data_IF_441628054412
#
_entry.id   IF_441628054412
#
_cell.length_a   1.000
_cell.length_b   1.000
_cell.length_c   1.000
_cell.angle_alpha   90.00
_cell.angle_beta   90.00
_cell.angle_gamma   90.00
#
_symmetry.space_group_name_H-M   'P 1'
#
loop_
_entity.id
_entity.type
_entity.pdbx_description
1 polymer ?
#
# COMPACT_ATOMS: atom_id res chain seq x y z
N UNK A 1 21.17 5.56 -19.65
CA UNK A 1 21.01 5.05 -18.92
C UNK A 1 20.44 4.62 -18.94
N UNK A 2 20.23 4.79 -18.67
CA UNK A 2 20.36 4.71 -17.84
C UNK A 2 19.54 4.31 -17.09
N UNK A 3 19.35 4.15 -17.43
CA UNK A 3 18.32 4.51 -16.50
C UNK A 3 18.00 3.13 -16.10
N UNK A 4 18.18 3.83 -16.11
CA UNK A 4 17.92 3.11 -15.29
C UNK A 4 17.19 1.87 -14.92
N UNK A 5 17.68 2.31 -15.34
CA UNK A 5 17.17 0.89 -15.18
C UNK A 5 16.46 0.03 -14.49
N UNK A 6 17.17 0.30 -13.14
CA UNK A 6 16.48 -0.29 -11.97
C UNK A 6 15.77 -0.04 -11.39
N UNK A 7 14.59 1.44 -12.39
CA UNK A 7 13.33 1.83 -11.75
C UNK A 7 12.21 0.74 -12.03
N UNK A 8 11.70 0.38 -10.82
CA UNK A 8 10.37 -0.79 -10.89
C UNK A 8 9.17 0.22 -11.74
N UNK A 9 9.51 1.47 -12.15
CA UNK A 9 7.72 2.10 -11.92
C UNK A 9 7.70 2.05 -13.44
N UNK A 10 6.43 2.03 -13.81
CA UNK A 10 5.69 2.58 -15.30
C UNK A 10 6.27 4.10 -15.39
N UNK A 11 6.48 4.37 -16.83
CA UNK A 11 6.84 5.51 -17.08
C UNK A 11 5.99 6.58 -16.79
N UNK A 12 4.63 6.08 -16.87
CA UNK A 12 3.33 7.31 -16.46
C UNK A 12 2.58 6.76 -15.49
N UNK A 13 3.34 6.15 -14.61
CA UNK A 13 2.72 6.09 -12.94
C UNK A 13 4.20 6.14 -12.52
N UNK A 14 3.62 7.06 -11.16
CA UNK A 14 5.00 7.20 -10.22
C UNK A 14 3.95 6.64 -8.56
N UNK A 15 4.37 5.77 -8.26
CA UNK A 15 3.73 5.02 -6.66
C UNK A 15 4.76 6.42 -6.17
N UNK A 16 4.30 6.34 -4.46
CA UNK A 16 4.72 6.77 -4.04
C UNK A 16 3.94 6.28 -2.60
N UNK A 17 4.71 5.12 -1.72
CA UNK A 17 4.09 4.36 -0.22
C UNK A 17 4.75 5.36 0.93
N UNK A 18 4.00 6.48 1.42
CA UNK A 18 4.48 6.88 2.54
C UNK A 18 3.83 6.58 3.89
N UNK A 19 4.40 6.79 5.05
CA UNK A 19 3.38 7.12 6.17
C UNK A 19 2.65 8.08 6.40
N UNK A 20 1.45 7.70 7.20
CA UNK A 20 0.57 8.52 7.68
C UNK A 20 0.85 9.31 8.26
N UNK A 21 0.47 10.20 8.17
CA UNK A 21 1.05 11.76 9.48
C UNK A 21 0.40 11.66 10.37
N UNK A 22 -0.61 10.42 10.77
CA UNK A 22 -1.57 10.67 12.12
C UNK A 22 -1.59 9.45 12.96
N UNK A 23 -0.40 8.25 12.59
CA UNK A 23 0.05 7.35 12.91
C UNK A 23 0.05 7.42 14.60
N UNK A 24 -0.40 6.30 15.31
CA UNK A 24 -0.20 7.00 16.83
C UNK A 24 1.37 6.04 17.31
N UNK A 25 1.96 4.61 16.24
CA UNK A 25 2.57 4.04 17.00
C UNK A 25 3.52 4.20 15.63
N UNK A 26 5.02 3.90 15.51
CA UNK A 26 6.02 3.77 14.83
C UNK A 26 5.67 2.45 14.23
N UNK A 27 6.63 2.39 13.40
CA UNK A 27 6.64 1.38 12.08
C UNK A 27 7.26 -0.35 13.19
N UNK A 28 8.24 -0.10 13.64
CA UNK A 28 8.81 -0.93 14.71
C UNK A 28 8.04 -1.11 16.00
N UNK A 29 7.22 -0.70 16.41
CA UNK A 29 6.89 -0.56 17.58
C UNK A 29 5.52 -1.62 17.64
N UNK A 30 4.75 -2.18 16.27
CA UNK A 30 3.95 -2.77 16.37
C UNK A 30 4.03 -4.23 15.00
N UNK A 31 3.31 -5.31 15.48
CA UNK A 31 3.71 -5.88 14.34
C UNK A 31 2.28 -5.45 13.50
N UNK A 32 1.63 -4.98 13.58
CA UNK A 32 -0.17 -4.68 12.93
C UNK A 32 0.40 -3.45 11.96
N UNK A 33 0.76 -4.09 10.49
CA UNK A 33 1.01 -3.06 9.31
C UNK A 33 -0.32 -3.31 8.26
N UNK A 34 -0.35 -2.28 8.14
CA UNK A 34 -1.63 -1.40 7.15
C UNK A 34 -1.53 -1.17 6.44
N UNK A 35 -1.24 -1.37 4.57
CA UNK A 35 -1.37 -0.46 3.17
C UNK A 35 -2.79 -0.13 2.35
N UNK A 36 -2.80 0.74 2.56
CA UNK A 36 -4.18 2.02 1.68
C UNK A 36 -3.82 1.82 0.97
N UNK A 37 -4.92 1.44 -0.52
CA UNK A 37 -4.44 2.11 -1.69
C UNK A 37 -5.57 2.52 -2.59
N UNK A 38 -5.46 3.52 -3.28
CA UNK A 38 -6.33 4.27 -3.53
C UNK A 38 -7.38 3.59 -5.08
N UNK A 39 -8.38 4.15 -5.18
CA UNK A 39 -8.91 3.84 -6.50
C UNK A 39 -8.86 5.15 -7.65
N UNK A 40 -9.18 4.67 -9.17
CA UNK A 40 -9.83 5.82 -9.61
C UNK A 40 -10.04 7.23 -9.66
N UNK A 41 -9.79 7.70 -8.95
CA UNK A 41 -10.37 9.79 -9.08
C UNK A 41 -10.40 9.50 -7.48
N UNK A 42 -10.35 8.28 -6.43
CA UNK A 42 -10.37 8.31 -5.48
C UNK A 42 -9.22 7.99 -4.31
N UNK A 43 -8.33 8.74 -4.32
CA UNK A 43 -7.48 9.05 -3.46
C UNK A 43 -7.97 8.82 -2.30
N UNK A 44 -6.78 8.12 -1.42
CA UNK A 44 -6.48 7.85 -0.26
C UNK A 44 -6.45 9.27 1.22
N UNK A 45 -6.97 9.93 0.69
CA UNK A 45 -7.59 11.33 1.43
C UNK A 45 -9.08 11.44 1.32
N UNK A 46 -9.72 10.57 0.43
CA UNK A 46 -11.08 10.53 -0.12
C UNK A 46 -11.79 10.20 1.25
N UNK A 47 -13.11 10.26 2.04
CA UNK A 47 -13.30 9.93 2.77
C UNK A 47 -13.38 8.57 3.34
N UNK A 48 -13.51 7.14 2.58
CA UNK A 48 -13.68 6.14 2.73
C UNK A 48 -12.54 5.41 3.70
N UNK A 49 -11.38 5.69 2.22
CA UNK A 49 -9.99 5.64 2.97
C UNK A 49 -9.09 5.90 3.79
N UNK A 50 -9.56 7.65 3.84
CA UNK A 50 -9.16 8.67 5.29
C UNK A 50 -9.84 7.76 6.61
N UNK A 51 -11.01 7.35 6.67
CA UNK A 51 -11.72 6.90 7.94
C UNK A 51 -10.87 5.69 8.24
N UNK A 52 -10.85 4.72 6.96
CA UNK A 52 -10.10 3.47 7.21
C UNK A 52 -8.82 3.43 7.99
N UNK A 53 -8.38 4.58 7.42
CA UNK A 53 -6.64 5.05 7.92
C UNK A 53 -7.13 5.12 9.44
N UNK A 54 -8.35 6.29 9.85
CA UNK A 54 -7.94 6.65 10.85
C UNK A 54 -8.81 5.47 12.18
N UNK A 55 -9.42 4.72 11.53
CA UNK A 55 -10.08 3.26 12.51
C UNK A 55 -8.87 2.68 13.12
N UNK A 56 -8.25 2.07 11.88
CA UNK A 56 -6.83 1.26 11.87
C UNK A 56 -5.82 1.77 12.74
N UNK A 57 -5.18 3.26 12.36
CA UNK A 57 -4.42 3.69 13.43
C UNK A 57 -4.94 4.09 14.96
N UNK A 58 -6.19 3.97 14.90
CA UNK A 58 -6.83 4.33 16.48
C UNK A 58 -6.60 3.17 17.07
N UNK A 59 -6.61 1.93 16.46
CA UNK A 59 -6.27 0.50 16.80
C UNK A 59 -5.20 -0.07 17.04
N UNK A 60 -4.03 0.76 16.69
CA UNK A 60 -2.55 0.60 17.23
C UNK A 60 -2.01 0.12 15.84
N UNK A 61 -2.38 0.09 14.48
CA UNK A 61 -2.01 -0.05 13.50
C UNK A 61 -1.01 0.57 12.90
N UNK A 62 -0.17 0.48 12.09
CA UNK A 62 0.60 0.82 11.43
C UNK A 62 0.06 1.44 9.81
N UNK A 63 0.17 2.54 9.75
CA UNK A 63 -0.62 2.72 8.50
C UNK A 63 0.00 3.27 7.21
N UNK A 64 0.28 3.24 6.09
CA UNK A 64 1.07 3.55 5.24
C UNK A 64 -0.04 3.30 3.48
N UNK A 65 0.39 4.64 3.15
CA UNK A 65 -0.97 5.04 2.52
C UNK A 65 -0.11 4.84 0.77
N UNK A 66 -0.87 4.48 -0.24
CA UNK A 66 -0.30 4.42 -1.62
C UNK A 66 -1.07 5.70 -2.31
N UNK A 67 -0.07 6.48 -2.67
CA UNK A 67 -0.09 7.66 -3.68
C UNK A 67 0.21 7.21 -5.29
N UNK A 68 -0.83 7.39 -5.80
CA UNK A 68 -0.09 7.55 -7.50
C UNK A 68 -0.36 8.56 -8.47
N UNK A 69 0.71 9.27 -8.80
CA UNK A 69 0.87 10.10 -9.60
C UNK A 69 0.72 9.81 -11.30
N UNK A 70 0.22 10.10 -11.86
CA UNK A 70 -0.61 9.53 -13.57
C UNK A 70 -0.48 10.98 -14.38
N UNK A 71 0.77 10.72 -15.22
CA UNK A 71 1.10 11.53 -16.11
C UNK A 71 0.44 11.98 -17.56
N UNK A 72 0.40 10.61 -17.93
CA UNK A 72 -0.67 10.40 -19.19
C UNK A 72 -1.73 9.18 -18.90
N UNK A 73 -2.29 9.00 -19.74
CA UNK A 73 -3.46 7.72 -20.00
C UNK A 73 -2.38 6.27 -19.64
N UNK A 74 -2.67 5.34 -18.92
CA UNK A 74 -2.20 4.31 -18.73
C UNK A 74 -3.00 3.12 -18.70
N UNK A 75 -2.31 2.32 -19.62
CA UNK A 75 -3.11 0.59 -19.44
C UNK A 75 -3.26 -0.04 -18.15
N UNK A 76 -4.18 -0.55 -18.48
CA UNK A 76 -5.19 -1.73 -16.94
C UNK A 76 -3.79 -2.82 -16.37
N UNK A 77 -3.15 -3.36 -17.44
CA UNK A 77 -2.22 -3.94 -17.36
C UNK A 77 -0.78 -3.68 -16.22
N UNK A 78 -0.68 -2.65 -16.75
CA UNK A 78 0.37 -1.60 -16.29
C UNK A 78 0.35 -1.05 -15.13
N UNK A 79 -0.95 -0.64 -14.71
CA UNK A 79 -1.29 -0.32 -13.48
C UNK A 79 -1.48 -1.36 -12.35
N UNK A 80 -1.89 -2.66 -12.94
CA UNK A 80 -1.67 -3.94 -11.98
C UNK A 80 -0.44 -4.17 -11.82
N UNK A 81 0.23 -4.12 -12.74
CA UNK A 81 2.04 -4.46 -12.54
C UNK A 81 2.08 -3.50 -11.65
N UNK A 82 2.12 -2.23 -11.83
CA UNK A 82 3.28 -1.02 -10.82
C UNK A 82 2.17 -1.50 -9.20
N UNK A 83 1.09 -1.33 -9.03
CA UNK A 83 0.04 -2.17 -7.98
C UNK A 83 1.30 -3.48 -7.20
N UNK A 84 0.75 -4.26 -7.77
CA UNK A 84 1.55 -5.32 -7.44
C UNK A 84 2.74 -5.46 -6.87
N UNK A 85 3.70 -4.34 -7.56
CA UNK A 85 5.24 -4.08 -7.29
C UNK A 85 5.28 -3.58 -5.91
N UNK A 86 4.25 -2.27 -5.83
CA UNK A 86 4.00 -1.57 -4.66
C UNK A 86 3.83 -2.57 -3.40
N UNK A 87 2.99 -3.59 -3.83
CA UNK A 87 2.58 -4.28 -2.37
C UNK A 87 3.71 -5.24 -2.09
N UNK A 88 4.52 -6.03 -3.24
CA UNK A 88 5.65 -6.77 -2.87
C UNK A 88 6.56 -5.77 -1.72
N UNK A 89 7.11 -4.94 -2.51
CA UNK A 89 8.13 -3.85 -1.37
C UNK A 89 7.54 -3.36 0.23
N UNK A 90 6.07 -3.29 -0.22
CA UNK A 90 5.63 -2.79 0.90
C UNK A 90 5.87 -4.03 1.88
N UNK A 91 5.41 -5.23 1.40
CA UNK A 91 5.07 -6.51 2.47
C UNK A 91 6.93 -6.74 2.68
N UNK A 92 7.54 -6.84 2.50
CA UNK A 92 9.04 -6.70 2.57
C UNK A 92 9.39 -5.95 3.60
N UNK A 93 9.29 -4.77 3.17
CA UNK A 93 9.21 -3.74 4.75
C UNK A 93 8.73 -3.64 6.31
N UNK A 94 7.25 -4.29 5.37
CA UNK A 94 6.29 -4.61 6.67
C UNK A 94 6.83 -5.31 8.12
N UNK A 95 7.21 -6.33 6.89
CA UNK A 95 7.94 -7.80 7.98
C UNK A 95 9.02 -7.60 8.56
N UNK A 96 9.99 -6.52 8.08
CA UNK A 96 10.91 -6.13 8.85
C UNK A 96 10.81 -5.53 10.22
N UNK A 97 10.12 -4.22 9.73
CA UNK A 97 9.73 -3.34 10.96
C UNK A 97 8.74 -4.32 12.04
N UNK A 98 8.24 -5.43 11.85
CA UNK A 98 7.50 -6.10 12.51
C UNK A 98 8.49 -6.96 13.45
N UNK A 99 9.14 -7.38 12.55
CA UNK A 99 10.15 -7.91 13.53
C UNK A 99 11.01 -7.32 14.54
N UNK A 100 11.60 -6.03 14.26
CA UNK A 100 12.12 -5.28 15.07
C UNK A 100 10.91 -5.16 16.30
N UNK A 101 9.40 -5.03 16.33
CA UNK A 101 8.68 -4.72 17.19
C UNK A 101 8.65 -5.94 18.35
N UNK A 102 8.92 -7.28 17.70
CA UNK A 102 8.66 -8.16 18.57
C UNK A 102 7.74 -9.03 18.50
N UNK A 103 6.89 -8.32 17.94
CA UNK A 103 5.11 -9.03 18.12
C UNK A 103 5.22 -9.77 16.37
N UNK A 104 4.05 -10.53 16.63
CA UNK A 104 3.90 -11.37 15.32
C UNK A 104 2.99 -10.50 14.32
N UNK A 105 3.46 -10.57 12.87
CA UNK A 105 3.24 -9.82 12.28
C UNK A 105 1.83 -10.10 10.83
N UNK A 106 1.19 -9.02 11.12
CA UNK A 106 -0.10 -9.26 10.72
C UNK A 106 -0.25 -8.04 9.76
N UNK A 107 -0.47 -8.52 8.21
CA UNK A 107 -0.09 -7.42 7.54
C UNK A 107 -1.84 -7.64 6.86
N UNK A 108 -2.32 -6.07 6.77
CA UNK A 108 -3.67 -6.16 6.07
C UNK A 108 -3.57 -4.99 4.48
N UNK A 109 -3.73 -5.49 3.74
CA UNK A 109 -4.30 -4.60 2.67
C UNK A 109 -5.65 -3.56 2.65
N UNK A 110 -6.04 -2.45 2.16
CA UNK A 110 -7.27 -1.96 1.66
C UNK A 110 -7.32 -1.74 0.48
N UNK A 111 -8.12 -1.99 0.13
CA UNK A 111 -8.31 -1.77 -1.71
C UNK A 111 -9.38 -0.90 -2.06
N UNK A 112 -9.12 -0.09 -2.74
CA UNK A 112 -10.85 0.78 -3.57
C UNK A 112 -10.52 0.45 -5.02
N UNK A 113 -12.21 0.45 -5.81
CA UNK A 113 -12.37 0.10 -6.93
C UNK A 113 -10.40 -0.51 -8.08
N UNK A 114 -10.01 0.12 -8.41
CA UNK A 114 -9.25 -0.11 -9.59
C UNK A 114 -7.97 -1.08 -8.90
N UNK A 115 -7.71 -0.87 -7.79
CA UNK A 115 -6.95 -1.43 -6.89
C UNK A 115 -7.25 -2.55 -5.92
N UNK A 116 -8.61 -2.88 -6.37
CA UNK A 116 -8.59 -3.86 -6.09
C UNK A 116 -8.64 -5.62 -6.92
N UNK A 117 -7.94 -4.69 -8.47
CA UNK A 117 -7.52 -5.53 -9.23
C UNK A 117 -6.10 -6.80 -8.89
N UNK A 118 -5.55 -5.79 -7.80
CA UNK A 118 -4.31 -6.53 -7.43
C UNK A 118 -4.41 -7.67 -6.16
N UNK A 119 -5.65 -7.77 -6.18
CA UNK A 119 -6.09 -8.88 -5.17
C UNK A 119 -5.54 -10.10 -5.28
N UNK A 120 -5.50 -10.54 -6.73
CA UNK A 120 -5.03 -11.98 -6.47
C UNK A 120 -3.61 -12.13 -6.04
N UNK A 121 -2.85 -11.04 -6.63
CA UNK A 121 -1.28 -11.12 -5.92
C UNK A 121 -1.21 -11.20 -4.88
N UNK A 122 -1.83 -10.26 -3.98
CA UNK A 122 -2.07 -10.07 -2.28
C UNK A 122 -2.45 -11.22 -1.78
N UNK A 123 -3.30 -12.08 -2.36
CA UNK A 123 -4.08 -13.26 -1.61
C UNK A 123 -2.68 -14.66 -1.80
N UNK A 124 -1.99 -14.42 -2.99
CA UNK A 124 -1.43 -15.33 -3.62
C UNK A 124 0.22 -15.35 -2.38
N UNK A 125 0.11 -14.33 -1.91
CA UNK A 125 1.16 -14.03 -0.54
C UNK A 125 0.94 -13.81 0.85
N UNK A 126 -0.20 -14.36 0.71
CA UNK A 126 -0.93 -14.76 2.08
C UNK A 126 -1.65 -13.39 2.69
N UNK A 127 -1.73 -12.08 1.85
CA UNK A 127 -2.08 -11.36 2.63
C UNK A 127 -3.49 -11.19 3.17
N UNK A 128 -3.53 -10.30 4.45
CA UNK A 128 -5.47 -10.30 4.27
C UNK A 128 -5.78 -9.09 3.24
N UNK A 129 -7.34 -8.74 2.97
CA UNK A 129 -7.31 -8.20 2.21
C UNK A 129 -8.56 -7.38 2.45
N UNK A 130 -8.68 -6.36 2.49
CA UNK A 130 -10.26 -5.66 2.33
C UNK A 130 -10.57 -5.09 1.33
N UNK A 131 -11.31 -5.22 0.22
CA UNK A 131 -11.89 -4.79 -0.59
C UNK A 131 -13.35 -3.63 -0.36
N UNK A 132 -13.24 -2.33 -0.51
CA UNK A 132 -13.92 -1.61 -1.13
C UNK A 132 -14.58 -0.68 -2.43
#
# INVERSE_FOLDING_TARGET
MGKNGTQPTTKNVTPAVTPWGKNRVKNTETGNHVLIMPGVGYTVDRPLLYWAAQALAANGWFVDRLDLKLTESVEFPEMIACMERVVDEWRKAALEHAAESGEEPHLLVVTKSLSTLSYPHSAKLGLRVVLL
#
